data_IF_959508533088
#
_entry.id   IF_959508533088
#
_cell.length_a   1.000
_cell.length_b   1.000
_cell.length_c   1.000
_cell.angle_alpha   90.00
_cell.angle_beta   90.00
_cell.angle_gamma   90.00
#
_symmetry.space_group_name_H-M   'P 1'
#
loop_
_entity.id
_entity.type
_entity.pdbx_description
1 polymer ?
#
# COMPACT_ATOMS: atom_id res chain seq x y z
N UNK A 1 -3.99 9.28 -22.98
CA UNK A 1 -4.51 7.83 -22.46
C UNK A 1 -6.36 7.89 -22.44
N UNK A 2 -6.67 6.81 -22.31
CA UNK A 2 -8.22 7.02 -22.31
C UNK A 2 -8.23 6.44 -20.39
N UNK A 3 -8.60 6.86 -19.49
CA UNK A 3 -8.95 6.15 -18.56
C UNK A 3 -10.18 5.71 -17.68
N UNK A 4 -10.62 5.40 -17.18
CA UNK A 4 -11.97 4.59 -16.24
C UNK A 4 -11.76 4.50 -14.64
N UNK A 5 -12.46 3.95 -14.42
CA UNK A 5 -12.71 3.75 -12.48
C UNK A 5 -14.00 3.08 -12.53
N UNK A 6 -13.27 1.60 -11.70
CA UNK A 6 -14.59 1.05 -11.42
C UNK A 6 -14.57 0.86 -9.85
N UNK A 7 -15.92 1.05 -8.76
CA UNK A 7 -15.68 1.64 -7.73
C UNK A 7 -15.39 3.53 -7.44
N UNK A 8 -16.50 3.79 -6.76
CA UNK A 8 -16.30 5.29 -6.79
C UNK A 8 -16.62 5.46 -4.96
N UNK A 9 -15.78 4.89 -4.94
CA UNK A 9 -15.64 4.92 -3.02
C UNK A 9 -14.86 6.65 -2.83
N UNK A 10 -14.23 6.31 -1.28
CA UNK A 10 -13.64 7.99 -0.91
C UNK A 10 -12.55 7.63 -1.43
N UNK A 11 -11.73 6.38 -1.96
CA UNK A 11 -10.54 6.20 -2.48
C UNK A 11 -10.13 6.80 -4.07
N UNK A 12 -11.41 6.84 -5.07
CA UNK A 12 -11.66 6.91 -5.84
C UNK A 12 -11.36 8.46 -6.49
N UNK A 13 -11.92 9.37 -5.06
CA UNK A 13 -11.44 10.84 -5.25
C UNK A 13 -9.83 11.04 -5.26
N UNK A 14 -9.25 10.30 -4.59
CA UNK A 14 -7.94 10.48 -4.48
C UNK A 14 -6.93 10.10 -5.78
N UNK A 15 -7.67 9.00 -6.47
CA UNK A 15 -6.95 8.69 -7.66
C UNK A 15 -7.47 9.36 -8.85
N UNK A 16 -8.96 10.26 -8.76
CA UNK A 16 -9.33 11.26 -9.46
C UNK A 16 -8.53 12.73 -9.59
N UNK A 17 -8.02 13.01 -8.41
CA UNK A 17 -7.03 13.86 -8.11
C UNK A 17 -5.99 13.62 -8.60
N UNK A 18 -5.38 12.41 -8.69
CA UNK A 18 -3.92 11.76 -9.32
C UNK A 18 -4.09 12.16 -10.92
N UNK A 19 -5.43 11.69 -11.13
CA UNK A 19 -5.45 11.64 -12.74
C UNK A 19 -5.64 13.26 -13.26
N UNK A 20 -6.37 14.01 -12.53
CA UNK A 20 -6.14 15.29 -13.03
C UNK A 20 -4.92 15.84 -13.05
N UNK A 21 -3.96 15.51 -12.58
CA UNK A 21 -2.59 15.90 -12.41
C UNK A 21 -1.51 15.73 -13.73
N UNK A 22 -1.79 15.01 -14.71
CA UNK A 22 -1.60 14.39 -15.43
C UNK A 22 -2.26 15.03 -17.19
N UNK A 23 -1.46 15.16 -18.01
CA UNK A 23 -1.54 16.09 -19.09
C UNK A 23 -2.44 15.50 -20.13
N UNK A 24 -1.88 14.44 -20.03
CA UNK A 24 -1.93 13.42 -21.45
C UNK A 24 -3.45 12.13 -20.91
N UNK A 25 -3.69 12.32 -20.09
CA UNK A 25 -4.80 11.27 -19.32
C UNK A 25 -6.15 12.24 -18.91
N UNK A 26 -7.38 11.41 -19.59
CA UNK A 26 -8.66 11.88 -19.56
C UNK A 26 -9.66 10.77 -19.13
N UNK A 27 -9.89 11.14 -17.74
CA UNK A 27 -11.10 10.40 -17.44
C UNK A 27 -12.52 9.86 -18.00
N UNK A 28 -12.42 9.07 -18.95
CA UNK A 28 -14.06 8.72 -19.56
C UNK A 28 -14.82 8.66 -19.17
N UNK A 29 -14.53 7.14 -18.33
CA UNK A 29 -16.02 6.58 -17.40
C UNK A 29 -15.45 6.23 -16.25
N UNK A 30 -17.03 5.99 -15.05
CA UNK A 30 -16.64 5.57 -13.86
C UNK A 30 -17.89 4.70 -13.77
N UNK A 31 -17.64 3.46 -12.96
CA UNK A 31 -18.63 2.47 -12.73
C UNK A 31 -19.03 2.36 -11.10
N UNK A 32 -20.10 1.94 -10.83
CA UNK A 32 -20.20 1.76 -9.14
C UNK A 32 -21.86 1.28 -9.33
N UNK A 33 -21.89 -0.07 -8.77
CA UNK A 33 -23.32 -0.67 -8.86
C UNK A 33 -24.56 -0.04 -7.82
N UNK A 34 -24.00 1.45 -7.34
CA UNK A 34 -24.17 2.00 -6.85
C UNK A 34 -24.86 3.84 -7.76
N UNK A 35 -25.55 3.62 -8.32
CA UNK A 35 -25.74 4.89 -9.53
C UNK A 35 -25.61 6.10 -9.01
N UNK A 36 -25.61 6.32 -7.49
CA UNK A 36 -25.37 7.99 -7.32
C UNK A 36 -23.84 8.16 -6.82
N UNK A 37 -23.36 6.83 -6.41
CA UNK A 37 -21.70 7.03 -6.29
C UNK A 37 -20.97 7.19 -7.53
N UNK A 38 -21.73 6.56 -8.68
CA UNK A 38 -20.93 6.69 -10.06
C UNK A 38 -21.59 8.11 -10.39
N UNK A 39 -22.58 9.01 -10.56
CA UNK A 39 -22.91 10.26 -10.67
C UNK A 39 -22.56 11.47 -9.90
N UNK A 40 -22.17 10.98 -8.95
CA UNK A 40 -21.40 11.91 -7.74
C UNK A 40 -19.56 12.22 -8.54
N UNK A 41 -18.96 10.74 -8.58
CA UNK A 41 -17.99 11.17 -9.25
C UNK A 41 -17.68 11.59 -10.52
N UNK A 42 -18.69 11.48 -11.12
CA UNK A 42 -18.65 11.58 -12.49
C UNK A 42 -18.84 13.58 -12.58
N UNK A 43 -19.76 13.41 -11.14
CA UNK A 43 -19.55 15.17 -11.83
C UNK A 43 -18.84 15.85 -10.73
N UNK A 44 -17.92 15.09 -10.44
CA UNK A 44 -16.57 15.53 -9.77
C UNK A 44 -15.42 15.98 -10.77
N UNK A 45 -15.82 14.94 -12.25
CA UNK A 45 -14.89 14.73 -13.07
C UNK A 45 -15.17 15.66 -14.28
N UNK A 46 -14.47 16.52 -15.05
CA UNK A 46 -14.35 16.64 -16.43
C UNK A 46 -14.73 15.86 -17.49
N UNK A 47 -16.41 15.76 -17.54
CA UNK A 47 -16.88 14.81 -18.55
C UNK A 47 -17.16 12.89 -18.59
N UNK A 48 -16.51 12.68 -17.48
CA UNK A 48 -16.77 11.23 -17.20
C UNK A 48 -18.41 10.52 -17.28
N UNK A 49 -18.30 9.59 -18.14
CA UNK A 49 -19.86 8.97 -18.09
C UNK A 49 -20.18 7.99 -16.70
N UNK A 50 -21.13 8.21 -15.92
CA UNK A 50 -21.36 7.47 -15.09
C UNK A 50 -22.37 5.63 -15.38
N UNK A 51 -21.63 4.78 -15.10
CA UNK A 51 -22.38 3.54 -15.24
C UNK A 51 -22.63 2.63 -14.21
N UNK A 52 -23.54 1.75 -14.35
CA UNK A 52 -23.69 0.20 -13.23
C UNK A 52 -22.89 -1.02 -13.75
N UNK A 53 -22.75 -0.71 -15.33
CA UNK A 53 -22.19 -2.17 -15.60
C UNK A 53 -21.12 -1.49 -15.74
N UNK A 54 -19.65 -2.66 -15.64
CA UNK A 54 -18.66 -2.51 -16.34
C UNK A 54 -18.33 -2.37 -17.60
N UNK A 55 -19.20 -3.63 -18.55
CA UNK A 55 -19.27 -4.57 -19.86
C UNK A 55 -19.46 -3.50 -20.75
N UNK A 56 -20.94 -2.88 -19.98
CA UNK A 56 -21.17 -1.67 -21.14
C UNK A 56 -20.22 -0.46 -21.09
N UNK A 57 -19.62 0.06 -19.56
CA UNK A 57 -18.38 1.37 -19.82
C UNK A 57 -17.27 0.70 -20.54
N UNK A 58 -16.84 -0.38 -20.71
CA UNK A 58 -15.72 -0.99 -21.62
C UNK A 58 -15.93 -1.28 -23.21
N UNK A 59 -17.43 -1.42 -22.83
CA UNK A 59 -17.81 -1.08 -24.66
C UNK A 59 -17.74 -0.19 -25.35
N UNK A 60 -18.82 0.43 -24.86
CA UNK A 60 -18.70 2.14 -25.15
C UNK A 60 -17.40 3.04 -24.84
N UNK A 61 -16.96 3.16 -24.21
CA UNK A 61 -15.83 3.60 -23.64
C UNK A 61 -14.36 3.53 -24.10
N UNK A 62 -13.95 2.21 -24.16
CA UNK A 62 -12.80 1.37 -24.42
C UNK A 62 -11.59 2.18 -24.04
N UNK A 63 -11.52 1.80 -22.70
CA UNK A 63 -10.76 3.17 -21.95
C UNK A 63 -8.83 2.20 -22.10
N UNK A 64 -7.56 2.69 -22.32
CA UNK A 64 -6.72 2.35 -22.12
C UNK A 64 -6.54 1.74 -21.03
N UNK A 65 -6.83 2.45 -20.15
CA UNK A 65 -6.60 1.79 -18.38
C UNK A 65 -7.95 1.83 -17.68
N UNK A 66 -7.76 1.11 -16.83
CA UNK A 66 -8.87 0.66 -15.42
C UNK A 66 -8.47 0.90 -14.39
N UNK A 67 -8.61 1.95 -13.40
CA UNK A 67 -8.40 1.71 -11.75
C UNK A 67 -9.56 1.01 -11.80
N UNK A 68 -9.09 -0.08 -10.54
CA UNK A 68 -10.26 -0.77 -9.65
C UNK A 68 -10.09 -0.35 -8.40
N UNK A 69 -10.76 -0.09 -7.96
CA UNK A 69 -10.47 0.88 -6.24
C UNK A 69 -12.33 0.31 -5.59
N UNK A 70 -12.47 -1.39 -5.90
CA UNK A 70 -13.77 -1.60 -5.45
C UNK A 70 -13.28 -2.46 -3.97
N UNK A 71 -13.89 -3.20 -3.42
CA UNK A 71 -13.29 -4.02 -2.12
C UNK A 71 -12.66 -5.17 -2.92
N UNK A 72 -11.85 -5.40 -1.68
CA UNK A 72 -10.77 -7.00 -2.89
C UNK A 72 -11.53 -7.85 -2.93
N UNK A 73 -12.57 -8.08 -2.49
CA UNK A 73 -13.44 -9.66 -2.78
C UNK A 73 -14.03 -9.58 -4.53
N UNK A 74 -13.94 -8.11 -4.71
CA UNK A 74 -13.99 -8.15 -6.38
C UNK A 74 -12.60 -7.71 -7.13
N UNK A 75 -11.70 -7.62 -7.11
CA UNK A 75 -10.76 -7.18 -7.32
C UNK A 75 -10.44 -8.23 -8.40
N UNK A 76 -9.69 -9.35 -8.45
CA UNK A 76 -10.05 -10.31 -9.61
C UNK A 76 -11.01 -10.75 -10.77
N UNK A 77 -12.06 -10.33 -10.46
CA UNK A 77 -13.15 -10.55 -11.63
C UNK A 77 -12.77 -9.61 -11.72
N UNK A 78 -13.05 -8.07 -11.73
CA UNK A 78 -13.10 -6.93 -12.20
C UNK A 78 -11.94 -6.26 -13.26
N UNK A 79 -10.76 -6.82 -12.81
CA UNK A 79 -9.95 -6.57 -12.82
C UNK A 79 -9.43 -7.61 -14.25
N UNK A 80 -9.64 -9.02 -14.09
CA UNK A 80 -10.00 -9.78 -15.87
C UNK A 80 -10.42 -9.61 -16.31
N UNK A 81 -11.73 -9.01 -15.88
CA UNK A 81 -12.78 -8.48 -17.00
C UNK A 81 -11.88 -7.16 -18.02
N UNK A 82 -11.72 -6.05 -17.11
CA UNK A 82 -10.94 -4.88 -17.75
C UNK A 82 -9.80 -5.32 -18.64
N UNK A 83 -8.47 -6.26 -18.01
CA UNK A 83 -7.95 -6.83 -18.86
C UNK A 83 -7.90 -7.56 -20.52
N UNK A 84 -9.25 -8.48 -19.78
CA UNK A 84 -9.44 -9.21 -21.48
C UNK A 84 -10.35 -8.06 -22.39
N UNK A 85 -10.91 -6.92 -21.87
CA UNK A 85 -11.13 -5.75 -22.67
C UNK A 85 -9.90 -5.17 -23.21
N UNK A 86 -8.59 -5.30 -22.88
CA UNK A 86 -7.81 -4.73 -23.42
C UNK A 86 -6.76 -3.46 -22.52
N UNK A 87 -7.37 -3.40 -21.53
CA UNK A 87 -6.85 -2.19 -20.49
C UNK A 87 -6.25 -2.82 -19.84
N UNK A 88 -4.89 -1.98 -19.56
CA UNK A 88 -3.79 -1.95 -18.12
C UNK A 88 -4.64 -1.86 -17.15
N UNK A 89 -4.27 -2.25 -15.87
CA UNK A 89 -5.22 -2.00 -14.80
C UNK A 89 -3.92 -1.68 -13.46
N UNK A 90 -4.33 -1.03 -13.00
CA UNK A 90 -4.02 -0.65 -11.64
C UNK A 90 -5.24 -1.21 -10.67
N UNK A 91 -4.69 -1.92 -9.78
CA UNK A 91 -5.36 -2.78 -8.64
C UNK A 91 -5.35 -2.15 -6.75
N UNK A 92 -6.68 -1.76 -6.25
CA UNK A 92 -6.66 -1.57 -4.85
C UNK A 92 -5.55 -2.52 -4.17
N UNK A 93 -5.03 -2.24 -3.49
CA UNK A 93 -4.03 -3.17 -2.44
C UNK A 93 -5.76 -3.75 -1.51
N UNK A 94 -5.45 -5.28 -0.75
CA UNK A 94 -4.44 -6.34 -1.67
C UNK A 94 -5.04 -6.33 -2.93
N UNK A 95 -4.09 -7.16 -3.68
CA UNK A 95 -4.36 -7.16 -5.12
C UNK A 95 -5.29 -8.31 -5.46
N UNK A 96 -5.36 -9.10 -4.55
CA UNK A 96 -6.18 -10.40 -4.33
C UNK A 96 -6.54 -10.70 -2.91
N UNK A 97 -7.34 -11.51 -2.48
CA UNK A 97 -7.19 -12.48 -1.21
C UNK A 97 -6.66 -13.61 -1.43
N UNK A 98 -6.52 -14.31 -2.73
CA UNK A 98 -5.73 -15.18 -2.74
C UNK A 98 -4.53 -15.60 -2.91
N UNK A 99 -3.29 -16.28 -3.20
CA UNK A 99 -2.63 -16.69 -4.29
C UNK A 99 -3.46 -17.17 -5.66
N UNK A 100 -4.22 -17.91 -5.36
CA UNK A 100 -5.15 -18.12 -6.67
C UNK A 100 -5.47 -17.27 -7.66
N UNK A 101 -6.28 -16.54 -7.08
CA UNK A 101 -6.92 -15.28 -7.79
C UNK A 101 -5.81 -14.15 -8.56
N UNK A 102 -4.45 -14.23 -7.27
CA UNK A 102 -3.11 -13.51 -7.80
C UNK A 102 -2.89 -14.21 -9.08
N UNK A 103 -2.48 -15.49 -9.35
CA UNK A 103 -2.16 -15.91 -10.42
C UNK A 103 -3.14 -15.93 -11.90
N UNK A 104 -4.43 -15.80 -11.51
CA UNK A 104 -5.22 -16.13 -12.21
C UNK A 104 -5.47 -14.31 -13.04
N UNK A 105 -5.02 -13.23 -12.33
CA UNK A 105 -4.73 -11.54 -12.43
C UNK A 105 -3.92 -11.75 -13.12
N UNK A 106 -2.65 -12.50 -13.09
CA UNK A 106 -1.33 -12.16 -13.75
C UNK A 106 -1.71 -13.00 -14.86
N UNK A 107 -2.20 -14.41 -14.68
CA UNK A 107 -2.05 -15.01 -16.39
C UNK A 107 -3.24 -14.07 -17.27
N UNK A 108 -4.15 -13.43 -16.98
CA UNK A 108 -5.13 -12.54 -17.65
C UNK A 108 -4.30 -11.07 -18.39
N UNK A 109 -3.41 -11.11 -17.55
CA UNK A 109 -2.37 -9.82 -18.14
C UNK A 109 -1.64 -10.48 -18.86
N UNK A 110 -0.98 -11.07 -19.19
CA UNK A 110 -0.04 -11.94 -19.70
C UNK A 110 -0.89 -12.24 -21.27
N UNK A 111 -1.83 -13.00 -20.90
CA UNK A 111 -2.98 -13.70 -22.35
C UNK A 111 -2.89 -12.29 -22.64
N UNK A 112 -3.33 -10.98 -22.33
CA UNK A 112 -3.66 -9.97 -23.35
C UNK A 112 -2.80 -9.00 -23.58
N UNK A 113 -2.06 -9.27 -23.23
CA UNK A 113 -0.05 -7.95 -23.06
C UNK A 113 -0.65 -6.69 -22.20
N UNK A 114 -0.81 -6.91 -21.55
CA UNK A 114 -1.61 -5.92 -20.57
C UNK A 114 -0.80 -5.85 -19.28
N UNK A 115 -0.26 -4.69 -18.58
CA UNK A 115 0.06 -4.25 -17.26
C UNK A 115 -0.81 -4.46 -15.96
N UNK A 116 -0.95 -5.32 -15.24
CA UNK A 116 -1.33 -5.14 -14.26
C UNK A 116 -0.19 -4.72 -13.06
N UNK A 117 -0.58 -3.51 -12.43
CA UNK A 117 0.00 -2.85 -11.27
C UNK A 117 -0.82 -2.72 -9.66
N UNK A 118 -0.48 -3.63 -8.64
CA UNK A 118 -0.90 -3.24 -7.69
C UNK A 118 -0.78 -1.81 -7.18
N UNK A 119 -1.85 -1.40 -6.11
CA UNK A 119 -1.57 -0.23 -5.37
C UNK A 119 -0.95 -0.17 -4.34
N UNK A 120 0.43 -0.31 -4.27
CA UNK A 120 1.63 -0.45 -3.60
C UNK A 120 2.27 1.28 -2.60
N UNK A 121 1.14 2.04 -2.57
CA UNK A 121 1.42 3.73 -2.52
C UNK A 121 2.49 3.82 -1.63
N UNK A 122 2.03 3.23 -0.52
CA UNK A 122 3.69 3.99 0.59
C UNK A 122 4.69 3.80 0.12
N UNK A 123 5.67 2.73 -0.99
CA UNK A 123 6.56 2.88 -1.79
C UNK A 123 7.24 4.35 -2.21
N UNK A 124 5.92 5.00 -2.50
CA UNK A 124 5.89 6.20 -3.03
C UNK A 124 6.30 7.47 -1.63
N UNK A 125 6.40 7.00 -0.54
CA UNK A 125 6.76 8.27 0.36
C UNK A 125 7.98 8.70 0.47
N UNK A 126 7.97 10.28 0.59
CA UNK A 126 9.15 10.37 0.30
C UNK A 126 10.38 9.96 1.66
N UNK A 127 9.77 9.57 2.51
CA UNK A 127 10.63 8.80 3.75
C UNK A 127 11.20 7.68 3.11
N UNK A 128 10.11 6.60 2.50
CA UNK A 128 10.60 5.51 1.88
C UNK A 128 11.36 5.62 0.44
N UNK A 129 10.90 6.32 0.03
CA UNK A 129 12.11 6.40 -1.42
C UNK A 129 13.40 6.88 -1.52
N UNK A 130 12.98 7.73 0.19
CA UNK A 130 14.79 8.36 0.56
C UNK A 130 15.50 6.82 1.38
N UNK A 131 14.82 6.08 1.67
CA UNK A 131 15.53 4.67 2.23
C UNK A 131 15.79 4.23 1.34
N UNK A 132 15.07 3.65 0.53
CA UNK A 132 15.35 2.68 -0.77
C UNK A 132 16.44 3.20 -1.47
N UNK A 133 16.96 4.52 -1.94
CA UNK A 133 17.76 4.63 -2.17
C UNK A 133 19.02 4.88 -1.46
N UNK A 134 18.95 4.88 -0.09
CA UNK A 134 20.19 4.66 0.92
C UNK A 134 20.61 3.54 0.68
N UNK A 135 19.65 2.02 1.24
CA UNK A 135 19.66 1.01 0.90
C UNK A 135 20.60 0.44 -0.43
N UNK A 136 20.12 1.09 -1.35
CA UNK A 136 20.16 0.32 -2.87
C UNK A 136 21.47 1.08 -3.05
N UNK A 137 22.05 2.62 -2.60
CA UNK A 137 23.46 2.52 -3.02
C UNK A 137 24.35 2.13 -1.45
N UNK A 138 24.25 1.34 -0.90
CA UNK A 138 24.89 0.32 -0.15
C UNK A 138 25.77 0.98 1.39
N UNK A 139 24.68 2.01 1.52
CA UNK A 139 25.37 3.04 2.93
C UNK A 139 24.90 2.02 4.34
N UNK A 140 24.12 0.60 4.14
CA UNK A 140 24.17 0.13 5.65
C UNK A 140 24.95 -1.12 5.30
N UNK A 141 25.07 -1.46 4.26
CA UNK A 141 25.73 -2.82 3.76
C UNK A 141 24.29 -3.87 3.42
N UNK A 142 24.57 -5.04 3.61
CA UNK A 142 23.66 -6.08 3.39
C UNK A 142 22.66 -6.15 4.09
N UNK A 143 21.52 -6.01 4.18
CA UNK A 143 20.12 -6.28 4.89
C UNK A 143 19.91 -7.12 5.40
N UNK A 144 19.84 -7.11 6.90
CA UNK A 144 20.18 -8.35 7.36
C UNK A 144 18.57 -8.53 8.44
N UNK A 145 18.01 -7.59 8.70
CA UNK A 145 16.83 -7.37 9.83
C UNK A 145 15.82 -6.05 9.18
N UNK A 146 14.36 -6.23 8.83
CA UNK A 146 13.75 -5.46 8.87
C UNK A 146 12.23 -5.02 9.96
N UNK A 147 12.10 -4.14 10.67
CA UNK A 147 10.82 -3.23 11.23
C UNK A 147 10.14 -2.82 10.71
N UNK A 148 8.87 -3.46 10.88
CA UNK A 148 7.89 -2.78 10.40
C UNK A 148 6.76 -2.38 11.14
N UNK A 149 6.23 -1.04 12.07
CA UNK A 149 5.20 -0.87 12.24
C UNK A 149 4.21 0.00 12.01
N UNK A 150 2.62 -0.11 12.00
CA UNK A 150 1.80 0.28 11.99
C UNK A 150 0.87 0.48 12.84
N UNK A 151 0.51 1.45 13.56
CA UNK A 151 0.17 2.00 14.77
C UNK A 151 -0.86 2.96 14.08
N UNK A 152 -2.00 2.65 14.77
CA UNK A 152 -3.72 3.37 13.81
C UNK A 152 -4.07 4.54 15.23
N UNK A 153 -3.43 4.44 16.60
CA UNK A 153 -3.64 5.29 17.64
C UNK A 153 -5.55 4.61 18.12
N UNK A 154 -5.92 4.32 17.58
CA UNK A 154 -7.59 4.13 17.60
C UNK A 154 -8.50 4.58 16.75
N UNK A 155 -7.81 4.65 15.31
CA UNK A 155 -8.65 5.49 14.37
C UNK A 155 -9.27 4.34 13.92
N UNK A 156 -9.33 2.59 14.76
CA UNK A 156 -10.05 1.94 14.59
C UNK A 156 -12.12 2.76 14.57
N UNK A 157 -12.09 3.43 15.54
CA UNK A 157 -13.38 4.02 16.05
C UNK A 157 -13.55 4.90 14.37
N UNK A 158 -12.79 4.97 13.07
CA UNK A 158 -13.23 5.71 12.11
C UNK A 158 -13.60 4.78 10.84
N UNK A 159 -13.25 3.30 11.35
CA UNK A 159 -13.85 2.51 10.26
C UNK A 159 -15.10 1.82 11.38
N UNK A 160 -15.41 2.20 12.66
CA UNK A 160 -16.83 1.88 13.24
C UNK A 160 -17.60 3.01 12.44
N UNK A 161 -18.76 1.96 11.28
CA UNK A 161 -18.94 3.04 9.92
C UNK A 161 -20.55 4.52 11.13
N UNK A 162 -19.96 5.34 9.80
CA UNK A 162 -21.42 6.74 9.98
C UNK A 162 -22.27 6.14 9.99
N UNK A 163 -23.39 6.04 11.17
CA UNK A 163 -25.01 5.61 10.86
C UNK A 163 -25.17 3.86 11.34
N UNK A 164 -23.98 3.52 12.01
CA UNK A 164 -24.25 2.16 12.64
C UNK A 164 -24.01 0.67 11.81
N UNK A 165 -23.19 0.79 10.70
CA UNK A 165 -22.98 0.13 9.76
C UNK A 165 -21.73 0.12 9.64
N UNK A 166 -20.84 -1.46 9.85
CA UNK A 166 -20.09 -1.88 10.47
C UNK A 166 -19.04 -1.55 9.29
N UNK A 167 -17.85 -1.12 8.64
CA UNK A 167 -17.13 -0.73 7.79
C UNK A 167 -16.41 -2.16 7.09
N UNK A 168 -17.11 -2.37 5.76
CA UNK A 168 -16.71 -3.58 4.84
C UNK A 168 -15.43 -4.55 5.24
N UNK A 169 -14.44 -3.99 5.76
CA UNK A 169 -12.89 -4.37 6.41
C UNK A 169 -13.38 -4.94 7.25
N UNK A 170 -14.21 -5.10 7.92
CA UNK A 170 -14.25 -6.20 9.28
C UNK A 170 -15.20 -7.19 8.53
N UNK A 171 -15.34 -7.29 7.41
CA UNK A 171 -16.37 -8.65 6.52
C UNK A 171 -14.85 -9.42 5.84
N UNK A 172 -14.00 -8.89 5.65
CA UNK A 172 -13.08 -9.06 5.13
C UNK A 172 -12.02 -10.58 5.70
N UNK A 173 -11.93 -11.98 5.45
CA UNK A 173 -11.07 -12.76 6.03
C UNK A 173 -9.61 -12.60 6.95
N UNK A 174 -9.63 -12.69 8.10
CA UNK A 174 -8.96 -12.09 9.01
C UNK A 174 -9.22 -10.41 9.71
N UNK A 175 -10.30 -9.87 9.19
CA UNK A 175 -11.11 -8.55 9.41
C UNK A 175 -10.36 -6.90 9.23
N UNK A 176 -9.95 -6.45 9.88
CA UNK A 176 -9.85 -5.04 9.59
C UNK A 176 -8.16 -5.50 9.85
N UNK A 177 -7.74 -5.95 9.97
CA UNK A 177 -6.12 -6.34 9.47
C UNK A 177 -5.52 -6.87 8.56
N UNK A 178 -6.77 -7.48 7.69
CA UNK A 178 -6.44 -7.83 6.30
C UNK A 178 -6.31 -6.17 4.99
N UNK A 179 -6.88 -5.62 5.75
CA UNK A 179 -6.76 -4.40 5.07
C UNK A 179 -5.47 -3.29 5.37
N UNK A 180 -4.89 -3.72 6.67
CA UNK A 180 -3.53 -2.87 6.98
C UNK A 180 -2.15 -3.28 6.75
N UNK A 181 -2.32 -4.93 7.12
CA UNK A 181 -0.92 -5.81 6.93
C UNK A 181 -0.31 -5.67 5.29
N UNK A 182 -1.49 -5.38 4.22
CA UNK A 182 -0.83 -5.04 2.83
C UNK A 182 0.34 -4.07 2.79
N UNK A 183 -0.08 -3.03 3.45
CA UNK A 183 0.69 -1.66 3.58
C UNK A 183 2.26 -2.14 4.10
N UNK A 184 2.45 -2.93 5.32
CA UNK A 184 3.65 -3.27 6.08
C UNK A 184 4.48 -4.55 5.20
N UNK A 185 3.49 -5.38 5.36
CA UNK A 185 4.12 -6.58 4.20
C UNK A 185 5.07 -5.87 3.07
N UNK A 186 4.21 -5.52 2.20
CA UNK A 186 5.36 -4.69 0.74
C UNK A 186 6.03 -3.95 1.13
N UNK A 187 6.05 -3.34 2.45
CA UNK A 187 7.05 -2.43 2.86
C UNK A 187 8.44 -2.66 3.61
N UNK A 188 8.28 -4.07 4.28
CA UNK A 188 9.42 -5.28 4.22
C UNK A 188 9.72 -5.99 3.30
N UNK A 189 8.94 -6.56 2.09
CA UNK A 189 9.64 -7.15 0.91
C UNK A 189 10.44 -6.24 -0.05
N UNK A 190 10.00 -4.58 0.13
CA UNK A 190 10.70 -3.61 -0.33
C UNK A 190 12.46 -3.48 -0.35
N UNK A 191 12.88 -4.13 0.96
CA UNK A 191 14.02 -4.26 1.98
C UNK A 191 14.25 -5.50 2.17
N UNK A 192 14.07 -6.49 2.13
CA UNK A 192 13.75 -7.58 1.86
C UNK A 192 12.96 -8.74 1.17
N UNK A 193 13.08 -9.22 -0.19
CA UNK A 193 12.16 -9.75 -0.90
C UNK A 193 12.00 -10.62 -0.53
N UNK A 194 12.68 -11.64 -0.19
CA UNK A 194 12.35 -12.79 -0.38
C UNK A 194 11.66 -13.71 0.95
N UNK A 195 11.71 -12.16 2.13
CA UNK A 195 11.19 -12.84 3.22
C UNK A 195 9.24 -12.77 3.00
N UNK A 196 9.15 -14.16 2.80
CA UNK A 196 8.22 -14.86 2.76
C UNK A 196 7.57 -15.73 3.76
N UNK A 197 8.60 -16.68 4.13
CA UNK A 197 7.64 -17.51 5.74
C UNK A 197 7.74 -16.86 6.87
N UNK A 198 6.03 -17.38 7.17
CA UNK A 198 5.72 -16.79 8.43
C UNK A 198 6.12 -17.65 9.45
N UNK A 199 6.87 -17.85 10.53
CA UNK A 199 7.12 -18.19 11.66
C UNK A 199 6.32 -18.24 12.84
N UNK A 200 5.98 -17.37 13.14
CA UNK A 200 5.03 -16.87 14.16
C UNK A 200 3.97 -15.78 13.91
N UNK A 201 3.11 -15.86 14.55
CA UNK A 201 1.36 -14.93 15.05
C UNK A 201 1.55 -14.74 16.16
N UNK A 202 1.44 -13.61 16.29
CA UNK A 202 0.54 -13.27 18.05
C UNK A 202 -0.40 -12.28 18.03
N UNK A 203 -1.16 -12.47 18.62
CA UNK A 203 -2.41 -11.62 19.05
C UNK A 203 -2.85 -11.11 20.11
N UNK A 204 -2.90 -10.15 20.65
CA UNK A 204 -2.86 -9.69 21.99
C UNK A 204 -4.88 -9.55 21.72
N UNK A 205 -5.37 -10.23 22.65
CA UNK A 205 -7.22 -9.78 22.61
C UNK A 205 -7.48 -8.14 23.59
N UNK A 206 -8.02 -7.48 22.54
CA UNK A 206 -8.30 -6.26 23.14
C UNK A 206 -9.52 -6.02 23.43
N UNK A 207 -9.86 -4.92 23.58
CA UNK A 207 -11.50 -4.34 23.74
C UNK A 207 -11.86 -3.65 22.77
N UNK A 208 -11.70 -4.47 21.21
CA UNK A 208 -12.18 -4.48 19.90
C UNK A 208 -13.85 -5.20 20.17
N UNK A 209 -14.32 -4.76 19.34
CA UNK A 209 -15.90 -5.25 19.30
C UNK A 209 -15.66 -6.67 18.84
N UNK A 210 -16.86 -7.00 19.74
CA UNK A 210 -17.36 -8.98 19.86
C UNK A 210 -15.69 -9.21 20.02
N UNK A 211 -14.67 -9.11 20.51
CA UNK A 211 -13.47 -9.37 21.38
C UNK A 211 -12.49 -9.40 20.42
N UNK A 212 -12.60 -8.96 19.22
CA UNK A 212 -11.47 -9.38 18.32
C UNK A 212 -10.03 -8.27 18.23
N UNK A 213 -9.14 -8.99 18.46
CA UNK A 213 -7.31 -9.04 18.48
C UNK A 213 -7.43 -7.37 18.14
N UNK A 214 -6.97 -6.56 18.80
CA UNK A 214 -6.24 -5.32 18.24
C UNK A 214 -4.94 -5.06 18.18
N UNK A 215 -4.31 -5.92 18.32
CA UNK A 215 -2.84 -6.23 18.38
C UNK A 215 -2.22 -7.47 17.21
N UNK A 216 -1.38 -6.91 16.87
CA UNK A 216 -1.07 -8.39 15.69
C UNK A 216 0.41 -8.15 15.68
N UNK A 217 1.48 -9.15 16.04
CA UNK A 217 2.57 -9.33 15.85
C UNK A 217 3.22 -10.81 14.85
N UNK A 218 3.84 -10.48 13.94
CA UNK A 218 4.51 -11.32 13.08
C UNK A 218 5.75 -11.61 12.91
N UNK A 219 6.72 -13.00 13.15
CA UNK A 219 7.75 -12.81 12.38
C UNK A 219 7.97 -13.71 11.36
N UNK A 220 8.89 -13.20 10.25
CA UNK A 220 9.03 -13.67 8.97
C UNK A 220 10.79 -13.93 8.70
N UNK A 221 10.87 -15.14 8.65
CA UNK A 221 11.91 -15.38 7.61
C UNK A 221 11.60 -15.20 5.93
N UNK A 222 13.50 -14.88 5.75
CA UNK A 222 13.94 -14.96 4.17
C UNK A 222 15.38 -15.57 4.15
N UNK A 223 15.97 -15.85 3.13
CA UNK A 223 17.24 -16.58 3.37
C UNK A 223 18.08 -15.51 3.59
N UNK A 224 18.20 -14.06 3.49
CA UNK A 224 19.30 -13.24 3.33
C UNK A 224 18.51 -13.07 4.99
N UNK A 225 17.35 -13.00 5.38
CA UNK A 225 17.86 -12.11 6.64
C UNK A 225 15.99 -12.58 7.45
N UNK A 226 16.05 -11.49 8.18
CA UNK A 226 14.52 -11.87 8.95
C UNK A 226 13.68 -10.50 9.07
N UNK A 227 12.40 -10.70 9.08
CA UNK A 227 11.90 -9.24 9.32
C UNK A 227 10.56 -9.77 10.50
N UNK A 228 9.97 -8.53 11.39
CA UNK A 228 8.61 -8.41 11.82
C UNK A 228 7.95 -7.19 11.56
N UNK A 229 6.91 -7.82 11.68
CA UNK A 229 5.71 -6.62 11.61
C UNK A 229 4.57 -6.44 12.63
N UNK A 230 4.65 -5.18 13.00
CA UNK A 230 3.76 -5.17 14.07
C UNK A 230 2.24 -4.02 13.55
N UNK A 231 1.24 -4.95 13.93
CA UNK A 231 -0.23 -3.26 13.53
C UNK A 231 -1.11 -3.51 15.12
N UNK A 232 -1.09 -2.36 15.62
CA UNK A 232 -1.50 -1.97 16.57
C UNK A 232 -2.74 -0.94 16.37
N UNK A 233 -3.73 -1.73 16.75
CA UNK A 233 -5.06 -0.52 16.53
C UNK A 233 -5.30 0.69 17.30
N UNK A 234 -4.91 0.49 18.89
CA UNK A 234 -4.78 1.21 20.15
C UNK A 234 -3.76 1.43 20.52
N UNK A 235 -2.27 1.24 20.28
CA UNK A 235 -1.02 2.40 20.55
C UNK A 235 -0.78 3.71 20.25
N UNK A 236 -0.83 4.28 21.23
CA UNK A 236 -0.76 5.55 20.86
C UNK A 236 0.94 6.05 21.02
N UNK A 237 1.07 7.09 20.66
CA UNK A 237 0.70 8.14 19.48
C UNK A 237 0.20 7.36 18.47
N UNK A 238 -0.14 8.20 17.62
CA UNK A 238 -0.19 7.32 15.94
C UNK A 238 1.13 7.81 15.29
N UNK A 239 1.75 6.26 14.91
CA UNK A 239 3.06 6.07 14.44
C UNK A 239 3.02 5.00 13.30
N UNK A 240 3.43 5.01 12.23
CA UNK A 240 4.41 4.32 11.00
C UNK A 240 5.55 4.33 10.61
N UNK A 241 6.23 3.66 10.39
CA UNK A 241 7.86 3.88 10.72
C UNK A 241 8.21 2.32 10.06
N UNK A 242 9.43 2.03 9.12
CA UNK A 242 10.17 0.87 8.65
C UNK A 242 11.82 1.59 9.32
N UNK A 243 12.27 0.08 9.99
CA UNK A 243 13.34 0.28 10.35
C UNK A 243 14.15 -0.66 9.42
N UNK A 244 15.32 -0.93 8.98
CA UNK A 244 15.97 -1.25 8.06
C UNK A 244 17.57 -1.67 8.80
N UNK A 245 18.15 -2.98 9.28
CA UNK A 245 19.19 -2.95 10.17
C UNK A 245 20.10 -3.66 9.00
N UNK A 246 21.51 -3.01 8.58
CA UNK A 246 22.66 -3.79 7.66
C UNK A 246 23.39 -4.17 8.50
N UNK A 247 24.45 -4.64 7.21
CA UNK A 247 25.88 -5.24 8.84
C UNK A 247 26.63 -4.04 8.61
N UNK A 248 26.11 -3.18 7.95
CA UNK A 248 26.98 -1.67 8.20
C UNK A 248 26.72 -0.42 8.57
N UNK A 249 25.10 -0.56 8.71
CA UNK A 249 24.33 0.76 9.67
C UNK A 249 23.23 0.28 9.55
N UNK A 250 21.99 1.21 9.52
CA UNK A 250 20.64 0.91 9.97
C UNK A 250 19.98 2.63 9.25
N UNK A 251 18.61 2.03 8.70
CA UNK A 251 18.22 3.27 8.29
C UNK A 251 16.77 3.10 9.13
N UNK A 252 16.47 4.95 9.63
CA UNK A 252 14.71 4.49 9.85
C UNK A 252 14.28 5.46 9.03
N UNK A 253 12.79 4.72 9.04
CA UNK A 253 11.82 5.89 7.77
C UNK A 253 10.38 5.54 8.69
N UNK A 254 10.15 7.28 9.21
CA UNK A 254 9.39 7.43 9.86
C UNK A 254 7.99 8.04 8.39
N UNK A 255 6.71 7.50 8.47
CA UNK A 255 5.90 7.40 7.61
C UNK A 255 5.02 8.68 7.64
N UNK A 256 4.79 9.18 8.95
CA UNK A 256 4.15 10.18 9.73
C UNK A 256 4.65 11.48 9.39
N UNK A 257 5.80 11.41 9.60
CA UNK A 257 7.26 12.73 10.03
C UNK A 257 6.99 12.73 8.43
N UNK A 258 7.45 11.79 7.54
CA UNK A 258 7.91 11.66 6.30
C UNK A 258 9.60 12.15 6.51
N UNK A 259 9.93 11.47 7.40
CA UNK A 259 11.82 11.79 7.54
C UNK A 259 12.03 10.12 7.65
N UNK A 260 13.30 10.16 6.76
CA UNK A 260 14.62 9.06 6.76
C UNK A 260 15.53 9.68 7.01
N UNK A 261 16.44 9.06 8.41
CA UNK A 261 17.51 9.01 8.78
C UNK A 261 18.65 7.96 8.76
N UNK A 262 19.76 7.84 8.61
CA UNK A 262 20.94 6.74 8.22
C UNK A 262 21.56 6.77 9.73
N UNK A 263 22.03 5.93 9.91
CA UNK A 263 23.13 5.42 10.65
C UNK A 263 24.17 4.40 9.98
N UNK A 264 25.70 5.14 10.52
CA UNK A 264 26.73 4.04 9.72
C UNK A 264 27.13 3.32 10.82
N UNK A 265 27.64 2.44 10.74
CA UNK A 265 28.65 2.00 11.63
C UNK A 265 30.13 2.62 11.84
N UNK A 266 30.62 2.80 13.23
CA UNK A 266 31.99 3.33 12.84
C UNK A 266 32.66 2.83 13.17
N UNK A 267 33.91 2.88 13.27
CA UNK A 267 35.19 2.75 14.14
C UNK A 267 35.77 3.59 15.21
N UNK A 268 34.76 4.02 16.18
CA UNK A 268 34.78 4.90 17.18
C UNK A 268 34.67 4.60 18.20
N UNK A 269 35.40 5.27 19.52
CA UNK A 269 35.65 5.15 21.05
C UNK A 269 33.91 4.93 21.40
N UNK A 270 32.75 4.33 21.83
CA UNK A 270 31.76 3.72 22.70
C UNK A 270 31.45 5.26 23.07
N UNK A 271 31.73 6.03 24.05
CA UNK A 271 30.95 7.27 24.01
C UNK A 271 31.10 8.46 22.65
N UNK A 272 32.05 8.49 22.18
CA UNK A 272 32.55 8.84 21.49
C UNK A 272 31.04 8.91 20.02
N UNK A 273 31.15 7.45 19.74
CA UNK A 273 29.73 6.76 18.74
C UNK A 273 28.82 7.38 19.20
N UNK A 274 28.42 7.48 20.87
CA UNK A 274 26.92 7.36 21.37
C UNK A 274 26.87 9.13 20.85
N UNK A 275 27.76 10.13 21.26
CA UNK A 275 27.70 11.59 21.02
C UNK A 275 27.20 11.94 19.68
N UNK A 276 27.80 11.08 18.32
CA UNK A 276 28.12 11.29 17.20
C UNK A 276 26.73 10.46 16.60
N UNK A 277 26.43 9.57 17.00
CA UNK A 277 24.80 9.17 17.03
C UNK A 277 23.41 10.03 17.12
N UNK A 278 23.68 10.30 18.13
CA UNK A 278 22.49 11.41 18.71
C UNK A 278 22.91 12.72 17.92
N UNK A 279 23.88 13.28 17.59
CA UNK A 279 23.92 14.85 16.66
C UNK A 279 23.25 14.50 15.54
N UNK A 280 24.07 13.05 14.93
CA UNK A 280 23.47 13.16 13.71
C UNK A 280 21.91 12.60 13.46
N UNK A 281 21.57 12.24 14.54
CA UNK A 281 20.15 11.83 14.46
C UNK A 281 19.31 12.97 14.44
N UNK A 282 19.56 14.44 15.62
CA UNK A 282 19.09 15.16 15.98
C UNK A 282 19.62 16.16 14.80
N UNK A 283 20.16 16.33 13.60
CA UNK A 283 20.62 17.04 12.53
C UNK A 283 19.58 16.65 11.37
N UNK A 284 19.84 15.22 11.28
CA UNK A 284 19.12 14.90 10.05
C UNK A 284 17.41 15.03 10.16
N UNK A 285 17.29 14.93 11.64
CA UNK A 285 15.50 15.21 11.78
C UNK A 285 15.33 16.20 11.61
N UNK A 286 16.13 17.11 11.92
CA UNK A 286 15.71 18.98 12.01
C UNK A 286 15.76 18.95 10.74
N UNK A 287 16.70 19.00 10.20
CA UNK A 287 16.86 19.16 8.11
C UNK A 287 15.80 18.48 7.26
N UNK A 288 15.35 17.26 7.75
CA UNK A 288 13.94 16.55 7.20
C UNK A 288 12.69 17.43 7.61
N UNK A 289 12.52 17.85 8.46
CA UNK A 289 11.49 18.85 9.15
C UNK A 289 11.45 20.25 8.37
N UNK A 290 12.36 20.88 8.08
CA UNK A 290 12.89 21.95 7.53
C UNK A 290 12.17 21.82 6.35
N UNK A 291 12.97 20.72 5.18
CA UNK A 291 12.48 20.38 4.37
C UNK A 291 10.76 20.45 3.86
N UNK A 292 10.42 19.41 4.67
CA UNK A 292 9.20 18.87 5.01
C UNK A 292 8.14 20.29 4.83
N UNK A 293 8.45 21.41 5.89
CA UNK A 293 7.69 22.45 5.94
C UNK A 293 8.18 23.64 4.60
N UNK A 294 9.20 23.51 4.23
CA UNK A 294 9.28 24.10 3.07
C UNK A 294 8.70 23.48 2.02
N UNK A 295 8.17 22.32 1.68
CA UNK A 295 7.82 21.76 0.67
C UNK A 295 6.45 22.10 0.83
N UNK A 296 5.76 21.87 2.04
CA UNK A 296 4.33 22.21 2.19
C UNK A 296 4.01 23.55 1.90
N UNK A 297 4.99 24.86 2.48
CA UNK A 297 4.88 26.20 2.25
C UNK A 297 4.86 26.13 0.74
N UNK A 298 5.47 25.76 -0.12
CA UNK A 298 5.73 25.43 -1.45
C UNK A 298 4.74 25.00 -2.71
N UNK A 299 3.84 24.03 -1.63
CA UNK A 299 2.40 23.83 -2.45
C UNK A 299 3.05 22.52 -2.86
N UNK A 300 3.83 22.12 -2.67
CA UNK A 300 4.58 20.42 -3.16
C UNK A 300 4.28 19.50 -2.46
N UNK A 301 4.28 19.00 -1.15
CA UNK A 301 3.74 18.12 -0.03
C UNK A 301 2.26 18.63 0.08
N UNK A 302 1.31 17.35 -0.29
CA UNK A 302 -0.06 17.45 0.01
C UNK A 302 -0.37 15.80 0.25
N UNK A 303 -1.91 16.19 1.11
CA UNK A 303 -1.88 14.58 1.55
C UNK A 303 -2.34 13.55 -0.08
N UNK A 304 -1.81 12.25 0.41
CA UNK A 304 -1.63 11.33 -0.91
C UNK A 304 -1.02 11.61 -1.94
N UNK A 305 0.20 12.08 -1.43
CA UNK A 305 1.56 12.31 -2.62
C UNK A 305 2.22 11.33 -3.59
N UNK A 306 2.04 10.13 -2.34
CA UNK A 306 2.64 9.25 -2.58
C UNK A 306 1.76 8.20 -3.27
N UNK A 307 0.16 8.45 -3.41
CA UNK A 307 -0.85 7.54 -4.50
C UNK A 307 -0.36 8.31 -5.66
N UNK A 308 -0.58 10.03 -6.00
CA UNK A 308 -0.43 10.69 -7.03
C UNK A 308 1.06 10.13 -7.57
N UNK A 309 2.06 10.09 -6.44
CA UNK A 309 3.10 9.58 -7.19
C UNK A 309 3.23 8.29 -8.04
N UNK A 310 2.62 7.16 -7.46
CA UNK A 310 2.31 5.75 -7.74
C UNK A 310 1.24 6.00 -9.31
N UNK A 311 0.81 6.92 -9.21
CA UNK A 311 -0.34 7.12 -10.40
C UNK A 311 0.34 7.33 -11.62
N UNK A 312 1.09 8.46 -11.20
CA UNK A 312 2.46 8.92 -12.35
C UNK A 312 3.33 8.17 -12.97
N UNK A 313 3.72 7.45 -12.51
CA UNK A 313 4.77 6.89 -12.45
C UNK A 313 4.02 5.60 -13.10
N UNK A 314 3.02 4.69 -12.98
CA UNK A 314 1.93 3.43 -13.65
C UNK A 314 2.00 4.35 -15.03
N UNK A 315 1.59 5.31 -15.44
CA UNK A 315 0.89 5.83 -16.06
C UNK A 315 2.30 6.19 -17.15
N UNK A 316 3.36 6.93 -16.55
CA UNK A 316 5.06 7.19 -17.14
C UNK A 316 5.56 5.90 -17.78
N UNK A 317 5.45 4.90 -16.98
CA UNK A 317 6.00 3.62 -17.45
C UNK A 317 5.23 2.89 -18.62
N UNK A 318 3.68 3.26 -18.85
CA UNK A 318 2.95 2.96 -20.00
C UNK A 318 2.65 3.45 -21.35
N UNK A 319 3.45 4.98 -20.95
CA UNK A 319 3.75 6.20 -21.78
C UNK A 319 5.10 5.43 -22.79
N UNK A 320 6.22 5.25 -21.79
CA UNK A 320 7.59 4.78 -22.07
C UNK A 320 7.98 3.02 -22.57
N UNK A 321 6.69 2.41 -22.59
CA UNK A 321 7.14 1.15 -22.73
C UNK A 321 7.91 0.58 -21.90
N UNK A 322 7.85 0.81 -20.38
CA UNK A 322 8.93 0.26 -19.15
C UNK A 322 8.30 -0.62 -18.59
N UNK A 323 8.80 -1.38 -17.81
CA UNK A 323 7.98 -1.97 -16.64
C UNK A 323 7.39 -1.46 -15.47
N UNK A 324 6.17 -1.92 -15.17
CA UNK A 324 5.33 -0.74 -14.30
C UNK A 324 6.34 -0.73 -12.81
N UNK A 325 5.87 0.32 -12.39
CA UNK A 325 6.61 0.79 -10.88
C UNK A 325 6.01 0.02 -9.85
N UNK A 326 5.23 -1.11 -9.83
CA UNK A 326 4.92 -2.47 -9.20
C UNK A 326 4.33 -3.44 -9.75
N UNK A 327 4.98 -4.48 -9.58
CA UNK A 327 5.13 -5.90 -10.74
C UNK A 327 3.99 -6.56 -10.54
N UNK A 328 2.86 -7.09 -10.75
CA UNK A 328 1.81 -8.08 -10.61
C UNK A 328 2.48 -9.39 -9.89
N UNK A 329 4.00 -9.74 -9.69
CA UNK A 329 4.43 -11.00 -9.22
C UNK A 329 4.90 -10.19 -7.69
N UNK A 330 5.23 -8.34 -7.55
CA UNK A 330 5.52 -8.11 -5.95
C UNK A 330 4.03 -8.29 -5.62
N UNK A 331 2.94 -7.72 -6.31
CA UNK A 331 1.54 -7.92 -5.38
C UNK A 331 1.31 -9.60 -5.63
N UNK A 332 1.76 -10.52 -6.14
CA UNK A 332 1.62 -11.64 -5.26
C UNK A 332 2.46 -12.36 -4.35
N UNK A 333 3.83 -11.89 -4.06
CA UNK A 333 4.40 -12.13 -3.45
C UNK A 333 3.44 -11.66 -1.57
N UNK A 334 3.50 -10.60 -1.88
CA UNK A 334 2.58 -9.92 -0.75
C UNK A 334 1.06 -10.35 -0.25
N UNK A 335 0.42 -10.77 -1.25
CA UNK A 335 -0.68 -11.88 -1.00
C UNK A 335 -0.34 -13.19 -0.33
N UNK A 336 0.87 -13.85 -0.93
CA UNK A 336 1.56 -15.21 -0.77
C UNK A 336 1.73 -14.88 0.68
N UNK A 337 2.30 -14.14 1.42
CA UNK A 337 2.94 -13.38 3.06
C UNK A 337 1.08 -13.20 3.85
N UNK A 338 0.27 -12.57 3.35
CA UNK A 338 -1.01 -12.27 3.80
C UNK A 338 -1.88 -13.69 3.82
N UNK A 339 -1.56 -14.71 3.08
CA UNK A 339 -2.51 -15.79 2.99
C UNK A 339 -1.87 -16.81 3.96
N UNK A 340 -0.48 -16.71 4.06
CA UNK A 340 0.33 -17.45 5.22
C UNK A 340 0.25 -16.87 6.62
N UNK A 341 -0.20 -15.75 6.87
CA UNK A 341 -0.11 -15.03 7.81
C UNK A 341 -1.47 -15.33 8.67
N UNK A 342 -2.53 -15.76 7.86
CA UNK A 342 -4.17 -15.71 8.22
C UNK A 342 -4.40 -17.49 8.70
N UNK A 343 -2.90 -18.11 7.85
CA UNK A 343 -3.40 -19.66 7.61
C UNK A 343 -2.26 -19.95 8.94
N UNK A 344 -1.40 -18.99 9.67
CA UNK A 344 -0.71 -19.21 10.74
C UNK A 344 -1.53 -18.97 11.87
N UNK A 345 -2.62 -18.23 12.10
CA UNK A 345 -3.37 -17.49 13.34
C UNK A 345 -3.87 -18.10 13.76
N UNK A 346 -4.51 -17.80 14.93
CA UNK A 346 -5.59 -18.49 15.84
C UNK A 346 -6.80 -18.31 14.79
N UNK A 347 -8.13 -19.29 15.37
CA UNK A 347 -9.11 -19.26 14.63
C UNK A 347 -9.97 -17.46 14.22
N UNK A 348 -9.88 -16.68 15.20
CA UNK A 348 -10.35 -15.63 15.13
C UNK A 348 -10.15 -14.95 13.64
N UNK A 349 -8.63 -15.10 13.30
CA UNK A 349 -8.54 -14.56 11.80
C UNK A 349 -8.68 -15.51 10.47
N UNK A 350 -8.57 -16.31 11.07
CA UNK A 350 -9.17 -17.65 9.58
C UNK A 350 -10.81 -17.36 9.40
N UNK A 351 -11.40 -17.03 10.15
CA UNK A 351 -13.04 -16.49 9.63
C UNK A 351 -13.15 -15.55 9.03
N UNK A 352 -13.83 -15.23 8.67
CA UNK A 352 -15.01 -14.31 8.51
C UNK A 352 -16.32 -14.03 9.41
N UNK A 353 -16.19 -12.70 9.62
CA UNK A 353 -17.54 -12.83 10.79
C UNK A 353 -18.37 -13.50 9.93
N UNK A 354 -19.56 -13.89 10.44
CA UNK A 354 -20.77 -14.48 10.24
C UNK A 354 -21.43 -12.77 10.15
N UNK A 355 -21.96 -13.42 8.57
CA UNK A 355 -22.66 -12.17 7.90
C UNK A 355 -23.93 -11.28 8.81
#
# INVERSE_FOLDING_TARGET
MRAAIVGCGEIARVHLGALRNLTDVELVGVCDRDVWRARDLAQMSDGATPYTDLGAMLAEQRPDTLHVLTPPASHAALAIQGMEAGCHVLVEKPMALSLQEADRMIAAAEANEVTLTPNHNYLFKPSIQKALRLVGAGEIGDVVYVNGYYGLAGEGSAYAGRGGRSHWAYGLPGGAFTNFLPHVIYLLQAFLPDVADVQGVALAPGGGREGQPTELAVTLQGEGGCGVLVVSMRARPYAKYVDVYGTEGTVHADLVREIATVHRARALPRMVDKVTYSVEDGAQTLAGTVGNVAGVALGRAHGYQDLHGLVAAFYGALQAGTAPPVSAEEGRRMVGVLEAIRAHSPEPLQRAPAA
#
